data_IF_521997950931
#
_entry.id   IF_521997950931
#
_cell.length_a   1.000
_cell.length_b   1.000
_cell.length_c   1.000
_cell.angle_alpha   90.00
_cell.angle_beta   90.00
_cell.angle_gamma   90.00
#
_symmetry.space_group_name_H-M   'P 1'
#
loop_
_entity.id
_entity.type
_entity.pdbx_description
1 polymer ?
#
# COMPACT_ATOMS: atom_id res chain seq x y z
N UNK A 1 23.57 17.75 -16.30
CA UNK A 1 22.50 18.59 -16.32
C UNK A 1 22.22 18.28 -17.40
N UNK A 2 20.43 18.97 -17.35
CA UNK A 2 18.80 18.46 -17.97
C UNK A 2 19.48 18.90 -19.57
N UNK A 3 19.05 18.24 -20.83
CA UNK A 3 19.17 18.47 -22.04
C UNK A 3 18.06 19.37 -22.29
N UNK A 4 18.54 20.54 -22.91
CA UNK A 4 17.31 21.58 -23.61
C UNK A 4 16.80 20.97 -24.73
N UNK A 5 18.05 20.78 -25.73
CA UNK A 5 17.07 19.98 -26.89
C UNK A 5 17.34 18.35 -27.29
N UNK A 6 16.34 17.90 -28.07
CA UNK A 6 16.24 16.45 -28.19
C UNK A 6 17.73 16.33 -29.21
N UNK A 7 17.96 17.11 -30.12
CA UNK A 7 19.40 17.09 -30.79
C UNK A 7 20.78 17.47 -30.30
N UNK A 8 20.87 17.43 -28.73
CA UNK A 8 21.94 17.07 -28.29
C UNK A 8 22.09 15.65 -27.67
N UNK A 9 21.04 14.64 -27.90
CA UNK A 9 21.18 13.09 -27.95
C UNK A 9 21.39 12.75 -29.44
N UNK A 10 21.51 13.66 -30.45
CA UNK A 10 22.20 12.94 -31.58
C UNK A 10 23.82 12.87 -31.03
N UNK A 11 24.92 13.66 -31.11
CA UNK A 11 26.15 13.85 -31.02
C UNK A 11 26.34 12.52 -30.45
N UNK A 12 26.22 12.00 -29.16
CA UNK A 12 26.26 11.15 -28.14
C UNK A 12 26.41 9.54 -29.06
N UNK A 13 24.73 9.41 -29.20
CA UNK A 13 24.01 8.19 -30.04
C UNK A 13 25.13 7.68 -31.57
N UNK A 14 24.84 8.93 -32.07
CA UNK A 14 25.56 8.73 -33.93
C UNK A 14 27.23 7.94 -33.25
N UNK A 15 28.18 8.49 -31.95
CA UNK A 15 29.25 8.34 -31.75
C UNK A 15 29.36 6.83 -31.27
N UNK A 16 28.50 6.86 -30.74
CA UNK A 16 28.17 5.09 -30.04
C UNK A 16 28.12 4.01 -31.01
N UNK A 17 27.20 4.49 -31.85
CA UNK A 17 26.79 3.55 -32.84
C UNK A 17 27.99 3.29 -33.86
N UNK A 18 28.63 4.32 -33.84
CA UNK A 18 29.87 4.58 -35.13
C UNK A 18 30.52 3.75 -34.82
N UNK A 19 30.80 3.95 -33.70
CA UNK A 19 31.93 2.80 -33.19
C UNK A 19 31.74 1.36 -33.14
N UNK A 20 30.37 0.73 -33.49
CA UNK A 20 30.01 -0.38 -33.56
C UNK A 20 30.25 -0.60 -35.19
N UNK A 21 30.87 -0.04 -35.93
CA UNK A 21 30.85 -0.08 -37.39
C UNK A 21 29.45 0.27 -38.17
N UNK A 22 28.82 1.21 -37.81
CA UNK A 22 27.31 1.56 -38.43
C UNK A 22 27.99 3.05 -39.12
N UNK A 23 27.41 2.86 -40.67
CA UNK A 23 27.61 4.38 -41.12
C UNK A 23 26.28 5.17 -40.72
N UNK A 24 25.99 6.57 -39.70
CA UNK A 24 24.79 7.05 -39.33
C UNK A 24 24.34 8.44 -40.08
N UNK A 25 23.35 8.49 -40.17
CA UNK A 25 22.78 9.46 -41.01
C UNK A 25 21.43 9.87 -40.18
N UNK A 26 21.05 11.57 -39.64
CA UNK A 26 19.93 12.11 -39.26
C UNK A 26 18.79 11.69 -40.09
N UNK A 27 17.46 12.18 -39.15
CA UNK A 27 16.84 12.91 -40.41
C UNK A 27 16.34 11.96 -41.59
N UNK A 28 16.07 10.53 -41.90
CA UNK A 28 15.98 9.81 -42.70
C UNK A 28 14.99 9.35 -42.65
N UNK A 29 14.16 10.19 -43.76
CA UNK A 29 12.09 9.72 -43.62
C UNK A 29 11.83 9.57 -42.47
N UNK A 30 11.77 11.05 -41.30
CA UNK A 30 11.19 11.20 -40.70
C UNK A 30 11.42 10.45 -39.35
N UNK A 31 12.74 9.27 -39.00
CA UNK A 31 13.33 8.62 -38.24
C UNK A 31 14.92 9.68 -37.88
N UNK A 32 14.86 9.64 -36.35
CA UNK A 32 15.46 10.77 -36.04
C UNK A 32 17.04 10.35 -36.56
N UNK A 33 17.47 9.25 -36.25
CA UNK A 33 18.70 8.13 -36.41
C UNK A 33 18.36 7.02 -37.40
N UNK A 34 19.28 6.59 -38.35
CA UNK A 34 19.09 5.91 -39.17
C UNK A 34 20.84 5.14 -39.26
N UNK A 35 21.01 3.90 -39.11
CA UNK A 35 22.25 3.58 -39.54
C UNK A 35 22.36 2.18 -39.98
N UNK A 36 23.74 1.87 -41.21
CA UNK A 36 23.49 0.44 -42.05
C UNK A 36 24.90 0.24 -41.53
N UNK A 37 25.29 -1.30 -40.75
CA UNK A 37 26.64 -2.08 -40.79
C UNK A 37 26.84 -2.76 -42.43
N UNK A 38 27.69 -2.68 -42.74
CA UNK A 38 28.48 -3.31 -43.60
C UNK A 38 27.14 -3.72 -44.93
N UNK A 39 26.98 -5.01 -45.18
CA UNK A 39 25.90 -5.44 -45.98
C UNK A 39 25.07 -5.82 -45.02
N UNK A 40 24.63 -5.71 -44.08
CA UNK A 40 23.05 -5.73 -43.29
C UNK A 40 21.96 -4.99 -44.17
N UNK A 41 20.84 -6.25 -44.70
CA UNK A 41 19.82 -5.39 -45.39
C UNK A 41 18.61 -4.64 -44.26
N UNK A 42 19.06 -5.16 -43.25
CA UNK A 42 18.09 -4.37 -42.09
C UNK A 42 18.77 -2.87 -41.68
N UNK A 43 18.10 -1.70 -41.43
CA UNK A 43 18.58 -0.71 -40.46
C UNK A 43 18.40 -0.75 -39.33
N UNK A 44 19.75 -0.10 -38.80
CA UNK A 44 19.17 0.11 -36.59
C UNK A 44 18.69 1.33 -37.17
N UNK A 45 17.58 1.62 -36.21
CA UNK A 45 16.68 3.17 -36.49
C UNK A 45 16.32 3.37 -34.95
N UNK A 46 16.85 4.71 -34.34
CA UNK A 46 16.70 5.14 -33.10
C UNK A 46 16.00 6.55 -33.09
N UNK A 47 14.57 6.40 -32.35
CA UNK A 47 14.12 7.49 -32.41
C UNK A 47 14.62 8.06 -30.87
N UNK A 48 14.36 9.24 -31.06
CA UNK A 48 15.15 10.30 -29.45
C UNK A 48 14.00 11.34 -28.77
N UNK A 49 13.96 11.15 -27.52
CA UNK A 49 13.57 12.29 -26.72
C UNK A 49 13.85 12.57 -26.02
N UNK A 50 13.84 13.81 -25.00
CA UNK A 50 14.41 14.09 -23.62
C UNK A 50 13.79 13.40 -22.85
N UNK A 51 12.60 12.47 -22.37
CA UNK A 51 12.12 12.03 -21.81
C UNK A 51 10.83 11.13 -22.47
N UNK A 52 10.96 9.42 -21.48
CA UNK A 52 10.15 8.40 -22.28
C UNK A 52 9.55 8.93 -21.84
N UNK A 53 8.42 8.80 -22.96
CA UNK A 53 6.59 9.20 -23.11
C UNK A 53 6.03 8.47 -24.11
N UNK A 54 4.56 8.32 -24.03
CA UNK A 54 3.79 7.05 -25.30
C UNK A 54 4.00 7.70 -26.49
N UNK A 55 4.33 8.99 -27.22
CA UNK A 55 4.68 9.50 -28.51
C UNK A 55 5.96 8.37 -28.75
N UNK A 56 7.20 9.15 -28.24
CA UNK A 56 8.06 7.90 -28.57
C UNK A 56 7.97 6.76 -29.00
N UNK A 57 7.19 5.85 -27.38
CA UNK A 57 6.67 4.56 -27.55
C UNK A 57 5.88 3.64 -28.81
N UNK A 58 5.29 4.77 -29.36
CA UNK A 58 4.42 4.67 -30.18
C UNK A 58 4.97 4.86 -31.80
N UNK A 59 6.01 5.34 -31.75
CA UNK A 59 7.01 5.64 -32.99
C UNK A 59 7.73 4.29 -33.31
N UNK A 60 8.65 4.18 -31.95
CA UNK A 60 9.57 2.69 -31.75
C UNK A 60 8.58 1.62 -32.50
N UNK A 61 7.30 1.20 -32.13
CA UNK A 61 6.46 0.43 -32.24
C UNK A 61 6.38 0.58 -34.16
N UNK A 62 6.19 1.39 -34.44
CA UNK A 62 6.00 1.73 -35.94
C UNK A 62 7.31 1.97 -36.81
N UNK A 63 8.21 1.94 -36.18
CA UNK A 63 9.81 1.34 -36.73
C UNK A 63 9.25 -0.06 -36.79
N UNK A 64 9.29 -0.80 -36.08
CA UNK A 64 9.22 -2.25 -35.96
C UNK A 64 8.92 -2.83 -37.45
N UNK A 65 8.00 -2.05 -38.02
CA UNK A 65 7.36 -2.46 -39.35
C UNK A 65 8.52 -2.49 -40.37
N UNK A 66 9.81 -1.59 -39.89
CA UNK A 66 10.81 -1.69 -41.14
C UNK A 66 11.81 -2.29 -40.52
N UNK A 67 12.20 -2.41 -39.20
CA UNK A 67 13.36 -3.09 -38.89
C UNK A 67 12.77 -3.44 -37.69
N UNK A 68 13.37 -4.68 -37.01
CA UNK A 68 13.70 -5.10 -35.65
C UNK A 68 14.99 -4.82 -34.74
N UNK A 69 15.62 -3.65 -35.57
CA UNK A 69 16.76 -3.28 -34.66
C UNK A 69 16.67 -1.70 -34.60
N UNK A 70 15.29 -1.69 -33.53
CA UNK A 70 14.57 -0.43 -33.20
C UNK A 70 15.12 -0.27 -31.78
N UNK A 71 15.76 1.16 -31.43
CA UNK A 71 16.10 1.61 -30.36
C UNK A 71 15.29 3.30 -30.11
N UNK A 72 15.06 3.24 -28.74
CA UNK A 72 14.21 4.57 -27.91
C UNK A 72 15.06 4.77 -26.65
N UNK A 73 15.58 6.21 -27.52
CA UNK A 73 16.78 7.07 -26.70
C UNK A 73 16.22 8.30 -26.17
N UNK A 74 16.48 8.04 -24.69
CA UNK A 74 16.22 8.97 -23.94
C UNK A 74 17.13 9.85 -22.62
N UNK A 75 17.54 10.87 -22.40
CA UNK A 75 17.93 11.34 -21.36
C UNK A 75 17.65 10.64 -19.64
N UNK A 76 18.78 10.14 -19.10
CA UNK A 76 18.67 9.67 -17.54
C UNK A 76 19.36 11.23 -17.22
N UNK A 77 18.44 11.69 -16.31
CA UNK A 77 18.66 12.90 -15.67
C UNK A 77 18.92 12.27 -14.09
N UNK A 78 20.33 12.50 -13.63
CA UNK A 78 20.70 12.14 -12.27
C UNK A 78 20.11 12.41 -11.07
N UNK A 79 19.80 13.78 -11.23
CA UNK A 79 19.40 14.80 -9.97
C UNK A 79 17.78 14.38 -9.34
N UNK A 80 17.80 14.19 -7.80
CA UNK A 80 17.22 13.73 -7.02
C UNK A 80 15.82 13.83 -7.19
N UNK A 81 15.77 15.17 -7.45
CA UNK A 81 14.31 15.94 -7.19
C UNK A 81 13.40 15.39 -8.91
N UNK A 82 14.16 15.22 -9.86
CA UNK A 82 13.56 13.97 -11.31
C UNK A 82 13.89 12.81 -11.11
N UNK A 83 14.47 12.52 -10.30
CA UNK A 83 15.13 10.56 -10.26
C UNK A 83 13.60 9.42 -9.73
N UNK A 84 12.62 10.39 -9.17
CA UNK A 84 11.58 9.67 -7.95
C UNK A 84 10.61 8.88 -9.60
N UNK A 85 10.68 9.22 -10.23
CA UNK A 85 9.54 9.03 -11.28
C UNK A 85 9.68 8.19 -12.52
N UNK A 86 11.68 7.24 -12.80
CA UNK A 86 11.84 6.98 -13.84
C UNK A 86 11.95 5.57 -13.50
N UNK A 87 10.74 4.37 -13.71
CA UNK A 87 10.43 3.57 -13.50
C UNK A 87 11.42 2.34 -14.55
N UNK A 88 12.47 2.93 -14.48
CA UNK A 88 13.47 2.30 -15.64
C UNK A 88 13.70 0.79 -16.07
N UNK A 89 13.17 0.07 -15.20
CA UNK A 89 13.18 -1.32 -14.65
C UNK A 89 11.83 -2.07 -15.42
N UNK A 90 10.71 -1.30 -15.29
CA UNK A 90 9.42 -0.89 -15.81
C UNK A 90 9.71 -0.87 -17.19
N UNK A 91 9.85 0.20 -17.50
CA UNK A 91 10.31 0.42 -19.04
C UNK A 91 11.22 -0.35 -19.91
N UNK A 92 12.51 -0.78 -19.06
CA UNK A 92 13.21 -2.03 -19.91
C UNK A 92 12.40 -2.91 -20.11
N UNK A 93 11.43 -3.53 -18.75
CA UNK A 93 10.65 -4.86 -19.42
C UNK A 93 9.77 -4.65 -20.70
N UNK A 94 8.68 -3.21 -20.51
CA UNK A 94 8.37 -2.56 -21.52
C UNK A 94 8.83 -3.02 -22.96
N UNK A 95 9.69 -2.49 -23.04
CA UNK A 95 10.85 -2.36 -23.78
C UNK A 95 10.78 -3.88 -24.76
N UNK A 96 11.50 -4.56 -23.87
CA UNK A 96 11.42 -5.99 -24.14
C UNK A 96 10.44 -7.05 -24.84
N UNK A 97 9.54 -6.96 -23.62
CA UNK A 97 8.24 -7.37 -24.46
C UNK A 97 7.66 -6.97 -26.10
N UNK A 98 7.93 -5.95 -26.56
CA UNK A 98 7.91 -5.12 -27.51
C UNK A 98 8.61 -5.44 -28.73
N UNK A 99 9.69 -6.29 -28.04
CA UNK A 99 11.02 -6.33 -29.21
C UNK A 99 11.80 -5.02 -29.51
N UNK A 100 11.51 -3.49 -28.61
CA UNK A 100 12.22 -2.37 -28.77
C UNK A 100 13.80 -2.66 -27.94
N UNK A 101 14.51 -2.22 -28.84
CA UNK A 101 16.13 -1.56 -27.48
C UNK A 101 16.01 -0.30 -26.35
N UNK A 102 16.27 0.08 -25.81
CA UNK A 102 16.44 1.25 -24.53
C UNK A 102 17.63 1.79 -24.39
N UNK A 103 17.83 2.98 -24.91
CA UNK A 103 19.29 3.26 -24.47
C UNK A 103 18.87 4.81 -23.71
N UNK A 104 20.11 5.04 -22.76
CA UNK A 104 19.64 5.95 -21.94
C UNK A 104 21.33 6.88 -22.13
N UNK A 105 21.14 8.45 -22.42
CA UNK A 105 22.27 8.94 -21.95
C UNK A 105 22.04 9.87 -21.14
N UNK A 106 23.66 10.00 -20.34
CA UNK A 106 23.72 10.64 -19.20
C UNK A 106 24.77 11.64 -19.56
N UNK A 107 24.30 13.16 -19.36
CA UNK A 107 24.92 14.55 -19.73
C UNK A 107 25.80 14.84 -18.66
N UNK A 108 26.71 14.73 -18.13
CA UNK A 108 27.84 15.24 -17.52
C UNK A 108 27.90 16.98 -17.39
N UNK A 109 28.33 17.30 -16.57
CA UNK A 109 29.20 18.81 -16.46
C UNK A 109 30.83 18.92 -17.14
N UNK A 110 31.03 18.50 -16.85
CA UNK A 110 32.59 18.22 -17.32
C UNK A 110 33.39 17.01 -17.73
N UNK A 111 32.61 15.93 -18.14
CA UNK A 111 32.88 14.76 -18.77
C UNK A 111 32.05 14.53 -19.61
N UNK A 112 32.76 13.84 -20.73
CA UNK A 112 32.00 13.14 -22.05
C UNK A 112 30.54 12.59 -21.84
N UNK A 113 29.32 12.58 -22.15
CA UNK A 113 28.03 12.02 -22.21
C UNK A 113 28.16 10.42 -22.17
N UNK A 114 27.75 9.70 -21.71
CA UNK A 114 27.89 8.12 -20.92
C UNK A 114 26.51 8.08 -22.18
N UNK A 115 26.56 6.62 -22.93
CA UNK A 115 25.33 6.29 -23.59
C UNK A 115 25.36 4.54 -23.03
N UNK A 116 23.73 4.50 -22.00
CA UNK A 116 24.34 3.07 -21.78
C UNK A 116 23.14 2.24 -22.23
N UNK A 117 22.99 1.41 -22.95
CA UNK A 117 21.87 0.43 -22.99
C UNK A 117 21.63 -0.33 -21.85
N UNK A 118 19.74 0.08 -21.88
CA UNK A 118 19.33 -0.92 -20.63
C UNK A 118 18.81 -2.39 -21.34
N UNK A 119 18.44 -2.47 -22.41
CA UNK A 119 17.62 -3.36 -23.38
C UNK A 119 17.81 -3.15 -24.70
N UNK A 120 18.65 -4.56 -25.09
CA UNK A 120 18.92 -4.70 -26.32
C UNK A 120 17.91 -4.95 -27.48
N UNK A 121 17.33 -4.76 -28.58
CA UNK A 121 16.33 -4.94 -29.23
C UNK A 121 15.92 -6.80 -29.44
N UNK A 122 14.89 -7.25 -29.68
CA UNK A 122 14.77 -8.56 -29.36
C UNK A 122 14.95 -9.57 -28.22
N UNK A 123 15.88 -8.70 -27.18
CA UNK A 123 16.00 -9.23 -25.65
C UNK A 123 14.53 -9.90 -25.32
N UNK A 124 14.99 -11.12 -24.90
CA UNK A 124 13.69 -11.64 -24.12
C UNK A 124 13.00 -10.96 -22.70
N UNK A 125 11.84 -10.65 -22.13
CA UNK A 125 11.31 -10.13 -21.53
C UNK A 125 11.84 -11.04 -20.07
N UNK A 126 11.83 -9.88 -19.00
CA UNK A 126 12.31 -10.52 -17.82
C UNK A 126 11.36 -11.90 -17.17
N UNK A 127 11.86 -13.26 -16.93
CA UNK A 127 10.29 -14.11 -16.26
C UNK A 127 10.36 -13.73 -15.47
N UNK A 128 8.60 -13.35 -14.87
CA UNK A 128 7.35 -13.00 -14.16
C UNK A 128 7.72 -14.17 -13.36
N UNK A 129 8.78 -13.60 -12.13
CA UNK A 129 9.01 -14.54 -10.69
C UNK A 129 7.37 -14.60 -10.06
N UNK A 130 6.73 -15.77 -10.45
CA UNK A 130 5.38 -16.31 -10.21
C UNK A 130 4.81 -14.97 -9.65
N UNK A 131 3.87 -14.19 -9.94
CA UNK A 131 2.88 -13.17 -8.68
C UNK A 131 2.21 -13.78 -7.74
N UNK A 132 2.08 -15.59 -7.74
CA UNK A 132 0.98 -16.24 -6.74
C UNK A 132 1.03 -15.65 -5.53
N UNK A 133 2.07 -15.29 -4.55
CA UNK A 133 1.51 -14.41 -3.70
C UNK A 133 0.89 -13.21 -3.62
N UNK A 134 1.53 -12.67 -4.77
CA UNK A 134 0.44 -10.98 -4.41
C UNK A 134 -1.11 -11.49 -5.90
N UNK A 135 -0.98 -12.34 -6.14
CA UNK A 135 -2.53 -12.57 -6.37
C UNK A 135 -3.21 -13.14 -5.44
N UNK A 136 -2.56 -14.46 -4.75
CA UNK A 136 -2.98 -14.99 -3.59
C UNK A 136 -3.48 -14.09 -2.49
N UNK A 137 -2.66 -12.72 -2.04
CA UNK A 137 -3.21 -11.52 -1.58
C UNK A 137 -4.46 -10.73 -1.84
N UNK A 138 -4.50 -10.63 -3.22
CA UNK A 138 -5.43 -10.05 -4.07
C UNK A 138 -6.95 -11.10 -3.92
N UNK A 139 -6.67 -11.64 -3.78
CA UNK A 139 -8.05 -12.99 -4.04
C UNK A 139 -8.20 -13.28 -2.18
N UNK A 140 -7.65 -12.88 -1.30
CA UNK A 140 -7.40 -12.88 0.06
C UNK A 140 -8.67 -11.66 0.15
N UNK A 141 -8.12 -10.94 -0.25
CA UNK A 141 -8.66 -9.40 0.13
C UNK A 141 -9.91 -8.92 -0.45
N UNK A 142 -10.30 -9.96 -2.08
CA UNK A 142 -12.00 -9.65 -2.75
C UNK A 142 -12.54 -10.73 -1.65
N UNK A 143 -12.37 -12.20 -1.13
CA UNK A 143 -13.03 -12.81 -0.55
C UNK A 143 -13.58 -12.36 0.97
N UNK A 144 -12.69 -11.88 1.48
CA UNK A 144 -13.11 -11.32 3.20
C UNK A 144 -14.34 -10.09 2.61
N UNK A 145 -13.52 -9.21 1.99
CA UNK A 145 -15.16 -8.18 2.14
C UNK A 145 -16.25 -7.98 1.99
N UNK A 146 -16.97 -7.82 2.68
CA UNK A 146 -18.61 -8.16 3.10
C UNK A 146 -19.62 -7.27 1.84
N UNK A 147 -19.03 -6.65 1.12
CA UNK A 147 -19.25 -5.65 -0.13
C UNK A 147 -18.36 -4.78 -0.63
N UNK A 148 -18.86 -3.84 -1.62
CA UNK A 148 -18.28 -3.27 -2.41
C UNK A 148 -18.56 -1.60 -1.82
N UNK A 149 -17.14 -1.33 -0.89
CA UNK A 149 -18.23 0.11 -0.15
C UNK A 149 -16.46 1.16 -0.62
N UNK A 150 -15.97 0.71 -1.96
CA UNK A 150 -14.77 1.77 -1.98
C UNK A 150 -15.16 2.02 -3.77
N UNK A 151 -15.09 3.36 -3.62
CA UNK A 151 -14.98 4.02 -5.35
C UNK A 151 -13.71 3.71 -6.44
N UNK A 152 -14.01 3.20 -7.03
CA UNK A 152 -12.36 3.06 -7.57
C UNK A 152 -11.67 4.44 -8.02
N UNK A 153 -10.86 4.77 -8.35
CA UNK A 153 -10.41 6.18 -8.47
C UNK A 153 -10.32 6.86 -7.51
N UNK A 154 -10.70 6.94 -6.55
CA UNK A 154 -10.69 8.25 -5.30
C UNK A 154 -9.22 8.33 -4.83
N UNK A 155 -9.17 9.06 -4.82
CA UNK A 155 -8.01 9.90 -4.39
C UNK A 155 -8.34 10.79 -2.72
N UNK A 156 -7.33 10.56 -1.65
CA UNK A 156 -7.51 11.03 -0.12
C UNK A 156 -9.05 10.42 0.41
N UNK A 157 -9.51 9.40 0.23
CA UNK A 157 -10.52 8.82 0.62
C UNK A 157 -9.33 7.37 2.07
N UNK A 158 -10.21 7.40 3.27
CA UNK A 158 -9.46 6.06 3.80
C UNK A 158 -10.95 4.97 3.02
N UNK A 159 -9.65 3.96 2.53
CA UNK A 159 -10.32 2.98 2.03
C UNK A 159 -10.70 1.75 2.49
N UNK A 160 -12.22 1.54 2.65
CA UNK A 160 -12.32 0.32 3.49
C UNK A 160 -12.07 -0.96 3.21
N UNK A 161 -10.99 -1.64 3.65
CA UNK A 161 -10.11 -2.90 3.70
C UNK A 161 -11.07 -3.97 4.26
N UNK A 162 -10.61 -5.59 3.89
CA UNK A 162 -11.23 -6.52 4.61
C UNK A 162 -10.04 -6.62 6.29
N UNK A 163 -9.04 -5.92 6.60
CA UNK A 163 -8.16 -5.39 7.33
C UNK A 163 -9.35 -4.61 8.32
N UNK A 164 -9.88 -3.42 7.40
CA UNK A 164 -10.87 -2.65 8.41
C UNK A 164 -12.05 -3.23 8.60
N UNK A 165 -12.90 -4.36 7.93
CA UNK A 165 -13.79 -4.41 7.67
C UNK A 165 -13.68 -5.64 9.58
N UNK A 166 -12.91 -6.34 9.29
CA UNK A 166 -12.55 -7.01 10.55
C UNK A 166 -12.09 -6.24 12.02
N UNK A 167 -11.32 -5.49 11.91
CA UNK A 167 -11.22 -4.84 12.89
C UNK A 167 -12.32 -3.96 13.59
N UNK A 168 -13.33 -3.81 12.58
CA UNK A 168 -14.87 -2.92 13.00
C UNK A 168 -15.36 -4.46 13.59
N UNK A 169 -15.38 -5.69 13.30
CA UNK A 169 -16.39 -6.79 13.94
C UNK A 169 -15.16 -6.69 14.99
N UNK A 170 -14.08 -6.58 15.56
CA UNK A 170 -13.58 -6.84 16.92
C UNK A 170 -13.57 -5.38 17.99
N UNK A 171 -13.79 -4.50 17.24
CA UNK A 171 -14.33 -3.41 18.21
C UNK A 171 -15.86 -3.56 18.81
N UNK A 172 -16.75 -3.79 17.75
CA UNK A 172 -17.63 -3.73 18.02
C UNK A 172 -18.11 -5.10 18.73
N UNK A 173 -17.89 -6.29 18.63
CA UNK A 173 -17.72 -6.99 19.94
C UNK A 173 -17.07 -6.72 21.22
N UNK A 174 -15.74 -6.01 20.96
CA UNK A 174 -15.12 -5.17 22.25
C UNK A 174 -16.31 -4.61 23.20
N UNK A 175 -17.20 -3.23 22.19
CA UNK A 175 -17.68 -2.43 22.71
C UNK A 175 -18.98 -3.57 23.29
N UNK A 176 -19.67 -4.12 22.59
CA UNK A 176 -20.93 -5.26 23.56
C UNK A 176 -20.43 -5.65 24.76
N UNK A 177 -18.99 -6.49 24.88
CA UNK A 177 -18.72 -6.92 26.27
C UNK A 177 -18.33 -5.95 27.28
N UNK A 178 -17.95 -4.90 26.73
CA UNK A 178 -17.98 -3.51 27.63
C UNK A 178 -19.26 -3.42 28.47
N UNK A 179 -19.95 -3.17 27.78
CA UNK A 179 -21.80 -3.20 27.72
C UNK A 179 -22.09 -4.03 28.59
N UNK A 180 -21.98 -5.12 28.18
CA UNK A 180 -22.69 -6.48 28.81
C UNK A 180 -22.35 -6.15 31.09
N UNK A 181 -21.04 -6.03 30.75
CA UNK A 181 -19.75 -5.96 32.26
C UNK A 181 -20.66 -5.02 32.80
N UNK A 182 -20.98 -3.82 31.79
CA UNK A 182 -20.85 -2.49 32.84
C UNK A 182 -22.42 -2.91 33.56
N UNK A 183 -23.28 -3.61 32.62
CA UNK A 183 -25.06 -3.40 32.86
C UNK A 183 -25.16 -4.65 34.42
N UNK A 184 -24.01 -5.65 34.41
CA UNK A 184 -23.96 -6.69 35.45
C UNK A 184 -23.34 -5.94 36.08
N UNK A 185 -22.24 -5.14 36.39
CA UNK A 185 -22.04 -4.23 37.56
C UNK A 185 -23.14 -3.71 37.87
N UNK A 186 -24.09 -2.78 37.56
CA UNK A 186 -25.03 -2.05 37.98
C UNK A 186 -26.01 -3.18 38.56
N UNK A 187 -26.54 -4.09 38.23
CA UNK A 187 -27.26 -5.36 38.71
C UNK A 187 -26.70 -5.74 39.86
N UNK A 188 -25.54 -5.74 40.00
CA UNK A 188 -24.88 -6.16 41.50
C UNK A 188 -24.70 -5.52 42.59
N UNK A 189 -24.67 -4.44 42.38
CA UNK A 189 -24.52 -2.91 42.89
C UNK A 189 -26.33 -2.55 43.43
N UNK A 190 -26.75 -2.85 43.05
CA UNK A 190 -28.44 -2.75 42.87
C UNK A 190 -28.39 -4.05 43.95
N UNK A 191 -27.97 -5.12 44.12
CA UNK A 191 -28.34 -6.06 44.62
C UNK A 191 -27.93 -6.44 46.12
N UNK A 192 -26.81 -5.66 46.21
CA UNK A 192 -25.71 -5.15 47.41
C UNK A 192 -26.91 -4.02 48.56
N UNK A 193 -26.85 -3.20 47.40
CA UNK A 193 -27.79 -1.76 48.08
C UNK A 193 -28.74 -2.00 48.68
N UNK A 194 -29.69 -3.13 48.79
CA UNK A 194 -31.21 -3.27 49.07
C UNK A 194 -30.71 -3.34 50.84
N UNK A 195 -31.64 -2.70 51.06
CA UNK A 195 -32.07 -2.72 53.20
C UNK A 195 -32.38 -4.13 53.63
N UNK A 196 -31.39 -4.58 54.10
CA UNK A 196 -31.80 -5.56 54.78
C UNK A 196 -33.48 -5.46 56.02
N UNK A 197 -34.40 -6.11 55.45
CA UNK A 197 -35.37 -6.05 55.95
C UNK A 197 -35.20 -7.11 57.38
N UNK A 198 -35.42 -6.49 58.94
CA UNK A 198 -36.16 -6.60 59.85
C UNK A 198 -35.13 -8.16 60.72
N UNK A 199 -34.20 -7.37 61.55
CA UNK A 199 -34.10 -8.27 62.99
C UNK A 199 -34.21 -7.08 64.47
N UNK A 200 -35.39 -7.14 65.32
CA UNK A 200 -35.19 -6.48 66.35
C UNK A 200 -34.03 -6.55 67.62
N UNK A 201 -34.10 -5.51 68.26
CA UNK A 201 -33.74 -5.56 69.68
C UNK A 201 -32.45 -5.50 70.38
N UNK A 202 -32.32 -4.77 71.20
CA UNK A 202 -31.79 -5.12 72.86
C UNK A 202 -30.42 -4.28 72.95
N UNK A 203 -29.90 -3.15 73.87
CA UNK A 203 -29.04 -3.41 74.14
C UNK A 203 -28.08 -2.29 73.88
N UNK A 204 -28.07 -1.46 75.25
CA UNK A 204 -27.07 -0.46 75.47
C UNK A 204 -25.50 -0.04 75.64
N UNK A 205 -24.95 1.28 74.90
CA UNK A 205 -23.43 1.35 75.84
C UNK A 205 -22.65 0.69 74.96
N UNK A 206 -21.94 2.19 74.26
CA UNK A 206 -20.21 2.42 74.14
C UNK A 206 -19.43 1.46 74.32
N UNK A 207 -18.35 1.90 73.17
CA UNK A 207 -17.51 2.32 72.99
C UNK A 207 -16.37 1.58 71.95
N UNK A 208 -15.19 2.57 71.47
CA UNK A 208 -13.83 2.63 70.62
C UNK A 208 -14.48 2.59 68.61
N UNK A 209 -13.44 3.89 68.47
CA UNK A 209 -13.10 4.04 67.32
C UNK A 209 -13.03 3.26 65.99
N UNK A 210 -12.90 3.57 64.94
CA UNK A 210 -12.75 3.17 63.77
C UNK A 210 -12.38 4.10 62.56
N UNK A 211 -10.98 3.83 62.00
CA UNK A 211 -10.88 4.61 60.86
C UNK A 211 -11.90 4.96 59.72
N UNK A 212 -12.46 5.66 59.52
CA UNK A 212 -13.51 6.57 58.05
C UNK A 212 -12.82 5.34 56.82
N UNK A 213 -14.30 4.82 56.41
CA UNK A 213 -14.32 4.31 55.13
C UNK A 213 -13.86 5.39 54.00
N UNK A 214 -12.72 4.89 53.70
CA UNK A 214 -12.63 5.24 52.22
C UNK A 214 -13.36 5.18 51.37
N UNK A 215 -14.09 6.44 50.45
CA UNK A 215 -14.71 6.16 49.22
C UNK A 215 -14.19 5.17 48.55
N UNK A 216 -15.45 3.88 47.66
CA UNK A 216 -15.05 3.43 47.44
C UNK A 216 -14.27 3.36 46.17
N UNK A 217 -13.06 3.01 45.83
CA UNK A 217 -12.36 2.52 44.40
C UNK A 217 -13.32 2.50 43.30
N UNK A 218 -13.99 3.26 42.56
CA UNK A 218 -14.54 2.93 40.81
C UNK A 218 -13.67 1.55 40.51
N UNK A 219 -14.05 0.63 40.27
CA UNK A 219 -13.45 -1.03 40.29
C UNK A 219 -13.40 -0.62 38.86
N UNK A 220 -11.98 -0.33 38.13
CA UNK A 220 -11.46 -0.39 37.35
C UNK A 220 -11.85 -1.47 36.19
N UNK A 221 -11.98 -1.24 34.97
CA UNK A 221 -12.55 -1.90 33.89
C UNK A 221 -11.75 -3.14 33.83
N UNK A 222 -12.74 -4.27 33.50
CA UNK A 222 -12.05 -5.43 33.61
C UNK A 222 -12.27 -5.78 31.79
N UNK A 223 -10.99 -5.77 31.51
CA UNK A 223 -11.11 -5.52 29.84
C UNK A 223 -11.21 -7.04 29.51
N UNK A 224 -11.24 -6.68 28.25
CA UNK A 224 -11.78 -8.00 27.57
C UNK A 224 -10.38 -8.81 26.98
N UNK A 225 -10.74 -10.04 26.80
CA UNK A 225 -9.84 -10.94 26.27
C UNK A 225 -10.14 -11.63 24.91
N UNK A 226 -8.73 -11.74 24.65
CA UNK A 226 -8.73 -12.00 23.29
C UNK A 226 -9.32 -13.10 22.47
N UNK A 227 -9.56 -14.02 23.18
CA UNK A 227 -10.14 -15.59 23.28
C UNK A 227 -11.63 -15.27 23.01
N UNK A 228 -11.88 -14.38 24.16
CA UNK A 228 -13.49 -13.61 24.24
C UNK A 228 -13.53 -13.05 22.92
N UNK A 229 -12.68 -12.47 22.20
CA UNK A 229 -13.47 -11.17 21.19
C UNK A 229 -13.35 -12.41 19.70
N UNK A 230 -12.28 -13.39 20.19
CA UNK A 230 -12.01 -14.16 18.48
C UNK A 230 -13.44 -15.06 18.52
N UNK A 231 -14.33 -15.41 19.85
CA UNK A 231 -15.67 -16.03 20.09
C UNK A 231 -16.89 -15.52 19.47
N UNK A 232 -16.87 -13.71 20.09
CA UNK A 232 -17.50 -13.18 20.04
C UNK A 232 -17.61 -12.49 18.59
N UNK A 233 -16.97 -12.07 17.41
CA UNK A 233 -16.37 -11.59 16.54
C UNK A 233 -16.54 -12.37 15.44
N UNK A 234 -15.92 -13.42 15.46
CA UNK A 234 -15.86 -14.94 14.79
C UNK A 234 -14.92 -14.34 14.18
N UNK A 235 -13.96 -13.87 14.09
CA UNK A 235 -12.43 -13.36 13.82
C UNK A 235 -11.56 -14.11 13.74
N UNK A 236 -11.01 -15.42 13.88
CA UNK A 236 -9.81 -16.19 14.10
C UNK A 236 -8.45 -15.40 14.56
N UNK A 237 -8.51 -14.35 13.87
CA UNK A 237 -7.02 -13.61 14.32
C UNK A 237 -7.21 -12.16 15.15
N UNK A 238 -8.48 -12.40 15.90
CA UNK A 238 -8.66 -11.24 17.02
C UNK A 238 -7.67 -10.57 17.56
N UNK A 239 -6.92 -11.31 18.23
CA UNK A 239 -5.03 -11.06 19.16
C UNK A 239 -4.23 -9.65 17.77
N UNK A 240 -4.31 -10.13 16.64
CA UNK A 240 -3.60 -10.11 16.09
C UNK A 240 -4.26 -8.15 15.20
N UNK A 241 -5.45 -7.86 15.57
CA UNK A 241 -6.15 -6.40 15.41
C UNK A 241 -5.45 -5.37 16.96
N UNK A 242 -5.74 -6.29 18.30
CA UNK A 242 -5.33 -5.74 19.55
C UNK A 242 -3.89 -5.27 19.62
N UNK A 243 -2.96 -6.12 18.68
CA UNK A 243 -1.38 -5.92 19.34
C UNK A 243 -1.17 -4.70 17.85
N UNK A 244 -1.39 -5.05 16.84
CA UNK A 244 -0.82 -4.18 15.91
C UNK A 244 -1.26 -2.97 15.79
N UNK A 245 -2.81 -3.42 16.27
CA UNK A 245 -3.66 -1.62 16.73
C UNK A 245 -3.18 -0.75 15.39
N UNK A 246 -2.96 -0.97 14.60
CA UNK A 246 -2.91 0.47 12.94
C UNK A 246 -3.89 1.40 13.02
N UNK A 247 -4.92 1.29 13.79
CA UNK A 247 -5.94 2.09 13.91
C UNK A 247 -5.97 3.32 14.97
N UNK A 248 -5.21 2.47 16.14
CA UNK A 248 -5.00 2.84 17.38
C UNK A 248 -6.65 2.75 18.16
N UNK A 249 -7.72 2.04 17.86
CA UNK A 249 -8.56 1.55 18.03
C UNK A 249 -9.17 0.87 19.69
N UNK A 250 -7.77 0.21 20.04
CA UNK A 250 -8.03 -0.71 21.33
C UNK A 250 -6.94 -0.16 22.25
N UNK A 251 -7.05 -0.44 23.62
CA UNK A 251 -6.02 0.44 24.87
C UNK A 251 -5.73 -1.12 25.28
N UNK A 252 -4.17 -1.55 25.76
CA UNK A 252 -4.49 -2.71 26.73
C UNK A 252 -4.86 -1.97 28.44
N UNK A 253 -5.76 -2.51 28.83
CA UNK A 253 -5.95 -2.07 30.18
C UNK A 253 -4.94 -2.82 31.18
N UNK A 254 -4.84 -3.90 30.90
CA UNK A 254 -3.66 -5.17 31.44
C UNK A 254 -3.12 -6.23 30.66
N UNK A 255 -2.50 -7.32 31.21
CA UNK A 255 -2.09 -8.21 30.64
C UNK A 255 -3.32 -9.00 29.91
N UNK A 256 -3.25 -9.13 28.62
CA UNK A 256 -4.49 -9.88 27.64
C UNK A 256 -5.65 -9.03 28.12
N UNK A 257 -5.83 -8.45 28.51
CA UNK A 257 -6.95 -7.27 29.14
C UNK A 257 -6.87 -6.03 28.04
N UNK A 258 -8.32 -5.87 27.07
CA UNK A 258 -8.47 -4.75 26.27
C UNK A 258 -9.94 -4.26 26.31
N UNK A 259 -9.53 -2.72 25.73
CA UNK A 259 -10.71 -1.66 26.23
C UNK A 259 -10.81 -0.58 24.70
N UNK A 260 -12.04 -0.14 24.50
CA UNK A 260 -12.04 0.38 23.35
C UNK A 260 -11.45 2.17 23.50
N UNK A 261 -10.67 2.40 22.87
CA UNK A 261 -10.07 4.15 22.26
C UNK A 261 -11.90 5.25 22.05
N UNK A 262 -11.58 6.14 22.26
CA UNK A 262 -12.05 7.20 22.26
C UNK A 262 -12.24 6.84 20.16
N UNK A 263 -10.76 6.89 19.91
CA UNK A 263 -11.19 7.09 18.75
C UNK A 263 -11.48 5.40 17.96
N UNK A 264 -11.67 4.34 18.48
CA UNK A 264 -12.14 3.52 18.25
C UNK A 264 -13.84 3.29 18.48
N UNK A 265 -14.32 4.25 19.55
CA UNK A 265 -15.73 4.12 19.42
C UNK A 265 -16.32 4.90 18.61
N UNK A 266 -15.41 6.18 18.25
CA UNK A 266 -15.95 7.05 17.03
C UNK A 266 -15.90 7.00 15.59
N UNK A 267 -14.94 5.11 15.36
CA UNK A 267 -14.47 4.52 14.10
C UNK A 267 -16.13 3.96 13.77
N UNK A 268 -16.24 3.22 14.99
CA UNK A 268 -17.31 2.49 14.97
C UNK A 268 -18.96 3.22 14.67
N UNK A 269 -18.94 4.39 14.90
CA UNK A 269 -19.88 5.89 14.41
C UNK A 269 -19.78 5.37 12.74
N UNK A 270 -18.30 6.22 12.60
CA UNK A 270 -18.51 6.87 11.04
C UNK A 270 -18.34 5.57 10.06
N UNK A 271 -18.26 3.73 10.49
CA UNK A 271 -18.51 3.24 9.85
C UNK A 271 -19.60 2.24 10.55
N UNK A 272 -20.36 2.18 11.20
CA UNK A 272 -21.70 1.45 11.89
C UNK A 272 -22.50 0.64 10.55
N UNK A 273 -22.74 1.16 9.57
CA UNK A 273 -23.42 0.45 8.16
C UNK A 273 -22.05 -0.33 7.79
N UNK A 274 -21.23 -0.48 7.81
CA UNK A 274 -19.93 -1.90 7.29
C UNK A 274 -20.01 -2.64 8.13
N UNK A 275 -19.73 -2.28 9.50
CA UNK A 275 -19.59 -2.81 10.74
C UNK A 275 -20.93 -3.87 11.15
N UNK A 276 -22.26 -3.51 10.70
CA UNK A 276 -23.68 -4.34 10.91
C UNK A 276 -23.39 -5.61 10.01
N UNK A 277 -22.89 -5.19 8.35
CA UNK A 277 -23.10 -5.97 7.20
C UNK A 277 -22.20 -7.04 7.62
N UNK A 278 -21.33 -6.22 8.11
CA UNK A 278 -19.75 -7.56 7.98
C UNK A 278 -20.25 -8.11 9.34
N UNK A 279 -20.56 -7.94 10.44
CA UNK A 279 -20.87 -9.11 11.40
C UNK A 279 -22.05 -10.19 11.13
N UNK A 280 -23.42 -9.64 10.20
CA UNK A 280 -23.90 -10.46 9.69
C UNK A 280 -23.27 -11.67 8.97
N UNK A 281 -22.40 -11.69 8.58
CA UNK A 281 -21.22 -12.93 7.71
C UNK A 281 -20.50 -14.07 8.40
N UNK A 282 -21.80 -14.35 9.69
CA UNK A 282 -21.42 -15.46 10.48
C UNK A 282 -21.53 -16.55 9.97
#
# INVERSE_FOLDING_TARGET
MAVKHETELYAPLKSFFEKQGYDIKGEVRTCDLVGLRGNEEQPLIVEMKKSFNLALLLQGVERLRLSPNVYLAVERVRDKKGAVNQRWGELTGLCRRLGLGLVTVVFYKTKAPLVEVLAEPGDAPPQVRSGARRRERLLYEFRERSGDYNTGGSTRVKLVTAYREKALRVALALQAAEAEAAEAAGRRAARSGAPRADAAAGGAAASAGGPAAAPGRAEAPRGVTPAELRKRSGVPGAAAFLQKNYYGWFFRVARGRYTLTAAGTAALIEYAAIAEISAGKL
#
